data_IF_339189392749
#
_entry.id   IF_339189392749
#
_cell.length_a   1.000
_cell.length_b   1.000
_cell.length_c   1.000
_cell.angle_alpha   90.00
_cell.angle_beta   90.00
_cell.angle_gamma   90.00
#
_symmetry.space_group_name_H-M   'P 1'
#
loop_
_entity.id
_entity.type
_entity.pdbx_description
1 polymer ?
#
# COMPACT_ATOMS: atom_id res chain seq x y z
N UNK A 1 -2.12 -23.64 34.57
CA UNK A 1 -2.95 -23.83 33.32
C UNK A 1 -2.90 -23.29 32.53
N UNK A 2 -1.69 -23.71 31.30
CA UNK A 2 -1.20 -23.44 30.68
C UNK A 2 -2.18 -24.54 28.91
N UNK A 3 -2.49 -25.88 29.41
CA UNK A 3 -3.50 -26.39 28.47
C UNK A 3 -4.29 -25.51 27.45
N UNK A 4 -4.95 -24.84 27.45
CA UNK A 4 -5.92 -24.22 26.67
C UNK A 4 -4.99 -23.46 25.46
N UNK A 5 -4.43 -22.55 25.99
CA UNK A 5 -3.29 -21.48 24.80
C UNK A 5 -2.46 -22.39 23.78
N UNK A 6 -2.45 -23.92 24.15
CA UNK A 6 -1.50 -24.83 23.18
C UNK A 6 -2.60 -25.26 22.16
N UNK A 7 -4.02 -25.35 22.67
CA UNK A 7 -4.75 -25.89 21.23
C UNK A 7 -5.51 -24.99 20.75
N UNK A 8 -5.49 -23.75 21.16
CA UNK A 8 -6.02 -22.59 20.10
C UNK A 8 -5.07 -22.25 19.11
N UNK A 9 -3.46 -22.21 19.69
CA UNK A 9 -2.18 -22.18 18.58
C UNK A 9 -2.79 -23.31 17.82
N UNK A 10 -2.42 -24.85 18.03
CA UNK A 10 -2.51 -25.58 16.98
C UNK A 10 -3.72 -25.57 15.74
N UNK A 11 -4.75 -25.36 16.69
CA UNK A 11 -5.87 -24.43 15.97
C UNK A 11 -5.43 -23.59 14.32
N UNK A 12 -5.21 -23.01 15.23
CA UNK A 12 -4.74 -21.63 14.11
C UNK A 12 -3.75 -21.65 13.09
N UNK A 13 -2.48 -22.64 12.98
CA UNK A 13 -1.41 -23.47 12.65
C UNK A 13 -2.46 -24.25 11.59
N UNK A 14 -3.19 -25.17 12.31
CA UNK A 14 -3.63 -26.30 11.07
C UNK A 14 -4.79 -25.43 10.12
N UNK A 15 -5.11 -24.55 10.72
CA UNK A 15 -5.89 -23.66 9.60
C UNK A 15 -5.20 -23.05 8.39
N UNK A 16 -3.84 -22.31 8.84
CA UNK A 16 -2.86 -21.89 7.89
C UNK A 16 -2.20 -22.79 7.19
N UNK A 17 -1.72 -23.76 7.87
CA UNK A 17 -1.57 -24.89 6.59
C UNK A 17 -2.63 -25.42 5.40
N UNK A 18 -4.13 -25.29 6.10
CA UNK A 18 -5.05 -25.73 5.03
C UNK A 18 -5.08 -24.74 4.00
N UNK A 19 -4.79 -23.73 4.42
CA UNK A 19 -5.19 -22.30 3.39
C UNK A 19 -3.68 -22.10 2.32
N UNK A 20 -2.98 -22.88 3.01
CA UNK A 20 -1.81 -22.66 1.91
C UNK A 20 -1.92 -23.99 1.19
N UNK A 21 -1.99 -24.90 1.31
CA UNK A 21 -2.10 -26.46 0.65
C UNK A 21 -3.33 -26.07 -0.48
N UNK A 22 -4.48 -25.09 0.04
CA UNK A 22 -5.57 -24.87 -0.87
C UNK A 22 -4.76 -23.75 -2.07
N UNK A 23 -3.89 -23.00 -1.42
CA UNK A 23 -3.58 -21.65 -2.37
C UNK A 23 -4.19 -20.56 -2.30
N UNK A 24 -5.40 -20.51 -1.33
CA UNK A 24 -6.66 -19.29 -0.72
C UNK A 24 -6.88 -19.45 0.50
N UNK A 25 -7.21 -18.19 1.25
CA UNK A 25 -7.96 -18.09 2.20
C UNK A 25 -9.18 -18.25 2.79
N UNK A 26 -9.12 -18.70 3.62
CA UNK A 26 -11.07 -18.92 3.93
C UNK A 26 -11.79 -17.41 3.63
N UNK A 27 -13.20 -17.47 3.88
CA UNK A 27 -13.39 -16.50 3.18
C UNK A 27 -13.85 -15.82 4.54
N UNK A 28 -13.76 -16.23 5.58
CA UNK A 28 -13.82 -15.35 7.05
C UNK A 28 -12.65 -14.68 7.04
N UNK A 29 -11.61 -15.64 6.84
CA UNK A 29 -9.94 -14.41 6.95
C UNK A 29 -9.59 -13.49 5.52
N UNK A 30 -10.19 -14.24 4.52
CA UNK A 30 -10.00 -12.89 3.36
C UNK A 30 -10.80 -11.73 3.77
N UNK A 31 -12.16 -11.65 4.27
CA UNK A 31 -12.84 -10.91 4.68
C UNK A 31 -12.40 -9.79 5.71
N UNK A 32 -12.13 -10.50 6.82
CA UNK A 32 -11.12 -9.73 7.55
C UNK A 32 -9.86 -9.21 7.28
N UNK A 33 -8.96 -9.36 6.14
CA UNK A 33 -7.63 -8.75 5.60
C UNK A 33 -8.55 -7.61 4.60
N UNK A 34 -9.70 -8.05 3.78
CA UNK A 34 -10.08 -6.81 3.15
C UNK A 34 -11.00 -5.76 4.44
N UNK A 35 -11.49 -5.85 5.13
CA UNK A 35 -12.13 -5.22 5.71
C UNK A 35 -10.90 -4.10 6.96
N UNK A 36 -9.52 -4.96 6.85
CA UNK A 36 -8.33 -4.48 7.15
C UNK A 36 -7.83 -2.91 6.67
N UNK A 37 -7.66 -3.61 5.34
CA UNK A 37 -7.10 -2.73 4.33
C UNK A 37 -8.17 -1.41 4.16
N UNK A 38 -9.25 -1.59 4.30
CA UNK A 38 -10.36 -0.93 3.89
C UNK A 38 -9.96 0.51 5.02
N UNK A 39 -10.04 -0.21 6.28
CA UNK A 39 -9.48 0.88 7.28
C UNK A 39 -8.14 1.13 7.57
N UNK A 40 -6.94 0.80 7.38
CA UNK A 40 -5.89 1.35 7.51
C UNK A 40 -5.79 2.66 6.57
N UNK A 41 -6.47 2.53 4.88
CA UNK A 41 -6.43 2.97 4.00
C UNK A 41 -7.28 4.15 4.28
N UNK A 42 -8.53 3.98 5.02
CA UNK A 42 -9.22 5.74 5.33
C UNK A 42 -8.69 6.11 6.49
N UNK A 43 -7.87 5.65 7.30
CA UNK A 43 -7.03 6.09 8.31
C UNK A 43 -5.76 6.67 7.88
N UNK A 44 -5.18 6.00 7.09
CA UNK A 44 -4.43 6.98 6.28
C UNK A 44 -4.64 8.43 5.23
N UNK A 45 -5.64 8.36 4.96
CA UNK A 45 -6.15 9.27 3.98
C UNK A 45 -6.90 10.58 5.44
N UNK A 46 -7.42 10.18 6.13
CA UNK A 46 -7.74 10.62 7.63
C UNK A 46 -6.41 11.61 7.67
N UNK A 47 -5.35 11.08 8.04
CA UNK A 47 -4.39 11.55 8.81
C UNK A 47 -3.25 12.36 7.44
N UNK A 48 -3.86 12.11 6.52
CA UNK A 48 -3.20 12.97 5.35
C UNK A 48 -1.31 12.52 5.20
N UNK A 49 -1.51 11.11 5.54
CA UNK A 49 -0.27 10.01 5.34
C UNK A 49 -0.25 9.61 4.04
N UNK A 50 -1.14 9.56 3.60
CA UNK A 50 -1.50 9.23 1.91
C UNK A 50 -2.57 9.92 1.29
N UNK A 51 -2.50 10.31 -0.25
CA UNK A 51 -3.21 11.12 -1.21
C UNK A 51 -4.70 10.51 -1.63
N UNK A 52 -3.94 9.68 -2.03
CA UNK A 52 -4.72 8.39 -2.57
C UNK A 52 -5.22 6.96 -2.30
N UNK A 53 -5.78 6.06 -2.35
CA UNK A 53 -5.89 4.62 -1.93
C UNK A 53 -4.81 4.05 -2.17
N UNK A 54 -4.60 4.00 -3.60
CA UNK A 54 -3.39 3.46 -4.84
C UNK A 54 -2.09 3.80 -4.11
N UNK A 55 -1.22 4.89 -2.96
CA UNK A 55 -0.71 4.87 -2.71
C UNK A 55 0.28 3.31 -1.87
N UNK A 56 -1.03 2.96 -1.45
CA UNK A 56 -0.86 1.79 -0.45
C UNK A 56 -0.99 0.43 -1.33
N UNK A 57 -1.13 0.44 -2.52
CA UNK A 57 -1.23 -0.76 -3.24
C UNK A 57 -0.36 -1.86 -3.27
N UNK A 58 0.66 -1.37 -4.26
CA UNK A 58 2.47 -1.89 -4.22
C UNK A 58 2.60 -2.44 -2.20
N UNK A 59 2.50 -1.85 -1.21
CA UNK A 59 2.66 -1.98 0.09
C UNK A 59 1.57 -3.20 0.41
N UNK A 60 0.31 -3.11 0.18
CA UNK A 60 -0.26 -4.00 0.56
C UNK A 60 0.01 -5.58 0.05
N UNK A 61 0.22 -5.20 -1.14
CA UNK A 61 0.68 -6.45 -1.81
C UNK A 61 1.81 -7.52 -1.65
N UNK A 62 2.82 -6.47 -0.98
CA UNK A 62 4.08 -6.39 -0.34
C UNK A 62 4.10 -7.57 0.70
N UNK A 63 3.04 -6.77 1.66
CA UNK A 63 3.20 -7.15 2.83
C UNK A 63 2.15 -8.67 3.11
N UNK A 64 0.54 -8.73 2.36
CA UNK A 64 0.14 -9.79 2.39
C UNK A 64 0.59 -11.25 1.79
N UNK A 65 1.92 -10.78 0.72
CA UNK A 65 2.44 -12.20 0.24
C UNK A 65 3.51 -12.54 1.05
N UNK A 66 4.22 -11.83 1.52
CA UNK A 66 5.71 -11.60 2.67
C UNK A 66 4.53 -12.64 3.82
N UNK A 67 3.36 -11.85 4.40
CA UNK A 67 3.06 -12.85 5.39
C UNK A 67 2.62 -14.24 5.24
N UNK A 68 2.22 -14.45 3.91
CA UNK A 68 1.43 -15.50 3.71
C UNK A 68 2.95 -16.75 3.17
N UNK A 69 3.86 -16.09 2.48
CA UNK A 69 5.37 -17.32 2.19
C UNK A 69 5.74 -17.72 3.66
N UNK A 70 6.03 -16.76 4.88
CA UNK A 70 6.09 -16.87 5.67
C UNK A 70 4.92 -17.98 7.07
N UNK A 71 3.96 -18.50 6.32
CA UNK A 71 3.11 -19.35 6.53
C UNK A 71 3.10 -20.04 5.39
N UNK A 72 4.57 -20.94 5.01
CA UNK A 72 4.48 -21.69 3.93
C UNK A 72 4.13 -21.88 2.79
N UNK A 73 3.21 -20.96 2.16
CA UNK A 73 2.49 -20.55 0.76
C UNK A 73 3.50 -20.51 -0.14
N UNK A 74 3.45 -21.17 -0.54
CA UNK A 74 4.19 -20.98 -2.63
C UNK A 74 4.02 -19.44 -2.92
N UNK A 75 4.93 -18.70 -3.54
CA UNK A 75 5.23 -17.86 -3.67
C UNK A 75 3.83 -17.17 -5.06
N UNK A 76 3.98 -18.20 -6.30
CA UNK A 76 2.76 -17.58 -6.68
C UNK A 76 1.36 -17.81 -6.08
N UNK A 77 0.82 -18.76 -5.60
CA UNK A 77 -0.62 -18.62 -4.74
C UNK A 77 -0.73 -16.91 -3.58
N UNK A 78 0.70 -17.05 -3.30
CA UNK A 78 1.03 -15.87 -2.43
C UNK A 78 0.39 -15.15 -2.79
N UNK A 79 0.95 -14.07 -3.57
CA UNK A 79 0.75 -13.33 -4.71
C UNK A 79 -0.52 -12.81 -5.64
N UNK A 80 -1.30 -14.11 -5.76
CA UNK A 80 -2.17 -14.15 -6.71
C UNK A 80 -3.47 -13.44 -5.38
N UNK A 81 -3.49 -14.35 -4.32
CA UNK A 81 -4.49 -13.97 -3.09
C UNK A 81 -4.04 -12.43 -2.73
N UNK A 82 -2.44 -12.08 -2.53
CA UNK A 82 -2.33 -11.17 -2.33
C UNK A 82 -2.92 -9.64 -3.24
N UNK A 83 -2.90 -9.85 -4.42
CA UNK A 83 -3.46 -9.08 -5.65
C UNK A 83 -4.94 -8.80 -5.53
N UNK A 84 -5.53 -10.04 -5.26
CA UNK A 84 -7.09 -10.13 -5.27
C UNK A 84 -7.86 -9.70 -4.00
N UNK A 85 -7.56 -9.87 -2.60
CA UNK A 85 -7.70 -9.05 -1.39
C UNK A 85 -7.51 -7.19 -1.93
N UNK A 86 -6.27 -7.15 -2.36
CA UNK A 86 -5.79 -5.69 -2.42
C UNK A 86 -7.18 -5.04 -3.41
N UNK A 87 -7.49 -6.03 -4.69
CA UNK A 87 -8.28 -5.36 -5.45
C UNK A 87 -9.68 -5.37 -4.97
N UNK A 88 -10.35 -6.38 -4.04
CA UNK A 88 -11.49 -6.60 -3.71
C UNK A 88 -11.59 -5.09 -2.71
N UNK A 89 -10.44 -4.96 -1.73
CA UNK A 89 -10.56 -3.68 -0.66
C UNK A 89 -10.73 -2.66 -1.41
N UNK A 90 -10.04 -2.02 -2.77
CA UNK A 90 -10.05 -1.05 -3.96
C UNK A 90 -11.56 -0.85 -4.50
N UNK A 91 -12.02 -2.10 -5.04
CA UNK A 91 -13.55 -1.87 -5.74
C UNK A 91 -14.44 -1.76 -4.80
N UNK A 92 -14.25 -2.23 -3.32
CA UNK A 92 -15.19 -1.63 -2.31
C UNK A 92 -15.26 -0.16 -2.01
N UNK A 93 -13.99 0.24 -2.25
CA UNK A 93 -13.84 1.99 -1.94
C UNK A 93 -14.03 2.47 -3.21
N UNK A 94 -14.44 1.80 -4.15
CA UNK A 94 -14.64 2.65 -5.22
C UNK A 94 -13.57 3.46 -6.03
N UNK A 95 -12.23 2.88 -5.46
CA UNK A 95 -11.04 3.20 -5.91
C UNK A 95 -10.88 3.51 -7.61
N UNK A 96 -10.80 5.15 -8.18
CA UNK A 96 -10.66 4.83 -9.73
C UNK A 96 -8.96 5.14 -9.91
N UNK A 97 -8.91 4.02 -10.94
CA UNK A 97 -7.31 4.07 -10.90
C UNK A 97 -6.93 5.65 -11.91
N UNK A 98 -6.21 6.25 -11.58
CA UNK A 98 -6.19 7.54 -12.42
C UNK A 98 -5.47 6.84 -14.07
N UNK A 99 -5.55 7.16 -15.36
CA UNK A 99 -5.20 7.41 -16.88
C UNK A 99 -3.67 7.58 -16.28
N UNK A 100 -2.55 6.77 -17.38
CA UNK A 100 -1.56 6.87 -17.45
C UNK A 100 -1.25 8.81 -17.53
N UNK A 101 -2.07 9.23 -17.87
CA UNK A 101 -1.48 11.03 -17.58
C UNK A 101 -1.97 11.87 -17.05
N UNK A 102 -2.88 11.20 -15.77
CA UNK A 102 -3.59 11.93 -14.94
C UNK A 102 -2.74 11.34 -13.55
N UNK A 103 -1.64 9.82 -13.87
CA UNK A 103 -1.09 9.60 -12.83
C UNK A 103 0.40 10.19 -12.91
N UNK A 104 0.45 11.07 -14.01
CA UNK A 104 1.78 11.83 -14.16
C UNK A 104 2.21 12.96 -13.09
N UNK A 105 3.08 12.80 -11.81
CA UNK A 105 3.32 13.84 -10.86
C UNK A 105 3.22 14.79 -11.70
N UNK A 106 4.39 15.35 -12.40
CA UNK A 106 4.76 16.23 -13.13
C UNK A 106 4.31 17.28 -14.13
N UNK A 107 3.28 16.55 -14.55
CA UNK A 107 2.47 17.35 -15.58
C UNK A 107 0.70 16.96 -15.50
N UNK A 108 0.18 18.51 -15.28
CA UNK A 108 -1.22 18.37 -15.14
C UNK A 108 -1.35 18.18 -16.67
N UNK A 109 -2.22 17.30 -17.61
CA UNK A 109 -3.16 17.73 -18.34
C UNK A 109 -4.11 17.98 -18.26
N UNK A 110 -4.26 19.37 -18.32
CA UNK A 110 -5.78 20.17 -18.76
C UNK A 110 -6.27 20.31 -20.10
N UNK A 111 -7.33 19.38 -20.59
CA UNK A 111 -7.77 19.74 -21.96
C UNK A 111 -6.91 19.45 -22.76
N UNK A 112 -5.78 18.97 -23.01
CA UNK A 112 -4.44 18.50 -23.63
C UNK A 112 -3.80 19.47 -23.81
N UNK A 113 -3.63 20.53 -22.24
CA UNK A 113 -2.56 21.40 -22.36
C UNK A 113 -1.48 21.22 -21.69
N UNK A 114 -0.18 21.34 -21.66
CA UNK A 114 0.55 20.52 -20.67
C UNK A 114 0.82 21.99 -19.73
N UNK A 115 0.78 21.73 -18.79
CA UNK A 115 0.73 22.66 -17.89
C UNK A 115 1.98 22.50 -16.81
N UNK A 116 2.80 23.45 -17.24
CA UNK A 116 4.50 23.62 -16.80
C UNK A 116 4.44 23.85 -15.14
N UNK A 117 5.01 23.49 -14.19
CA UNK A 117 5.82 23.80 -12.84
C UNK A 117 6.01 25.13 -12.64
N UNK A 118 5.19 26.69 -12.11
CA UNK A 118 6.22 27.55 -12.22
C UNK A 118 7.04 27.45 -10.84
N UNK A 119 6.71 26.74 -10.04
CA UNK A 119 7.04 26.45 -8.15
C UNK A 119 7.78 25.72 -8.51
N UNK A 120 8.99 25.42 -7.43
CA UNK A 120 9.86 24.64 -7.02
C UNK A 120 8.87 23.84 -6.10
N UNK A 121 8.83 22.39 -6.50
CA UNK A 121 7.75 20.89 -5.32
C UNK A 121 8.60 21.52 -4.14
N UNK A 122 9.69 21.55 -3.98
CA UNK A 122 10.34 21.50 -2.58
C UNK A 122 10.02 22.66 -1.27
N UNK A 123 10.84 23.79 -2.04
CA UNK A 123 10.60 25.23 -1.48
C UNK A 123 9.13 26.40 -1.34
N UNK A 124 8.53 25.98 -2.85
CA UNK A 124 8.01 27.07 -3.35
C UNK A 124 8.42 27.91 -4.13
N UNK A 125 9.61 28.02 -4.51
CA UNK A 125 10.82 28.69 -5.19
C UNK A 125 10.42 29.14 -6.89
N UNK A 126 10.26 30.33 -7.47
CA UNK A 126 10.09 30.19 -9.05
C UNK A 126 10.87 29.67 -9.56
N UNK A 127 10.25 28.65 -10.53
CA UNK A 127 11.56 27.63 -11.64
C UNK A 127 11.72 28.50 -12.46
N UNK A 128 13.18 28.37 -13.07
CA UNK A 128 13.55 29.20 -14.50
C UNK A 128 12.96 28.35 -15.68
N UNK A 129 13.20 28.94 -16.59
CA UNK A 129 12.79 28.06 -18.13
C UNK A 129 13.34 26.68 -18.11
N UNK A 130 14.91 26.64 -17.80
CA UNK A 130 15.65 24.75 -17.34
C UNK A 130 15.04 24.36 -16.89
N UNK A 131 14.45 24.78 -15.18
CA UNK A 131 14.10 23.72 -14.20
C UNK A 131 12.47 23.37 -14.18
N UNK A 132 12.54 22.22 -14.28
CA UNK A 132 11.14 21.57 -14.48
C UNK A 132 9.78 21.46 -12.98
N UNK A 133 11.12 20.84 -11.96
CA UNK A 133 10.54 20.45 -10.90
C UNK A 133 11.45 20.79 -9.78
N UNK A 134 12.53 21.15 -9.23
CA UNK A 134 12.85 21.90 -8.23
C UNK A 134 14.07 23.10 -8.61
N UNK A 135 14.29 24.22 -8.10
CA UNK A 135 15.02 24.71 -8.73
C UNK A 135 16.20 24.50 -8.15
N UNK A 136 17.29 23.79 -7.76
CA UNK A 136 18.29 23.05 -7.84
C UNK A 136 18.26 21.32 -6.88
N UNK A 137 19.90 20.94 -7.28
CA UNK A 137 19.97 19.48 -7.07
C UNK A 137 19.56 19.06 -5.14
N UNK A 138 20.20 20.08 -4.55
CA UNK A 138 19.44 20.29 -2.85
C UNK A 138 18.08 20.25 -3.02
N UNK A 139 17.13 20.78 -3.56
CA UNK A 139 15.73 20.34 -3.45
C UNK A 139 15.11 19.19 -3.91
N UNK A 140 15.89 18.26 -4.84
CA UNK A 140 15.59 17.59 -5.55
C UNK A 140 15.72 16.27 -3.91
N UNK A 141 17.12 16.29 -3.55
CA UNK A 141 17.60 15.38 -2.58
C UNK A 141 16.52 15.36 -1.52
N UNK A 142 16.25 16.73 -0.92
CA UNK A 142 15.60 16.81 0.23
C UNK A 142 14.25 16.12 -0.38
N UNK A 143 13.43 16.70 -1.09
CA UNK A 143 11.98 16.37 -1.77
C UNK A 143 12.31 14.93 -1.42
N UNK A 144 13.49 13.72 -2.28
CA UNK A 144 13.53 12.07 -2.06
C UNK A 144 13.65 12.07 -0.74
N UNK A 145 14.79 12.41 -0.04
CA UNK A 145 14.84 12.16 1.15
C UNK A 145 13.11 11.96 2.18
N UNK A 146 12.32 13.07 1.82
CA UNK A 146 11.42 13.26 2.40
C UNK A 146 10.44 11.92 1.97
N UNK A 147 10.08 12.11 0.74
CA UNK A 147 9.37 11.04 0.29
C UNK A 147 9.89 9.57 0.82
N UNK A 148 10.93 8.76 0.50
CA UNK A 148 11.28 8.01 1.48
C UNK A 148 11.20 8.00 2.70
N UNK A 149 11.40 8.46 3.53
CA UNK A 149 10.99 8.57 5.24
C UNK A 149 9.52 8.37 5.04
N UNK A 150 8.65 9.26 4.21
CA UNK A 150 7.22 9.02 4.72
C UNK A 150 6.20 7.82 4.06
N UNK A 151 7.07 6.79 3.13
CA UNK A 151 6.90 5.79 2.61
C UNK A 151 7.21 4.68 3.48
N UNK A 152 8.11 5.11 4.10
CA UNK A 152 8.56 4.19 5.05
C UNK A 152 8.17 4.23 6.95
N UNK A 153 7.44 5.16 6.92
CA UNK A 153 6.94 5.56 7.97
C UNK A 153 6.02 4.74 7.98
N UNK A 154 4.80 5.02 6.55
CA UNK A 154 3.87 4.34 6.20
C UNK A 154 3.92 3.20 6.34
N UNK A 155 4.93 2.25 5.61
CA UNK A 155 4.92 0.98 5.59
C UNK A 155 4.97 0.80 7.54
N UNK A 156 5.61 0.65 7.95
CA UNK A 156 6.03 0.06 9.46
C UNK A 156 4.64 0.30 9.94
N UNK A 157 3.65 1.06 9.65
CA UNK A 157 2.39 1.56 10.85
C UNK A 157 1.33 0.54 10.00
N UNK A 158 1.68 0.30 8.87
CA UNK A 158 0.60 -0.50 7.84
C UNK A 158 1.17 -2.02 8.30
N UNK A 159 2.23 -2.40 8.48
CA UNK A 159 3.15 -3.76 9.13
C UNK A 159 2.41 -4.08 10.62
N UNK A 160 2.83 -2.92 10.88
CA UNK A 160 2.04 -3.48 12.60
C UNK A 160 0.62 -3.49 12.72
N UNK A 161 0.06 -2.72 11.74
CA UNK A 161 -1.74 -2.79 11.57
C UNK A 161 -1.74 -4.03 11.02
N UNK A 162 -1.25 -4.84 10.42
CA UNK A 162 -2.02 -6.14 10.09
C UNK A 162 -0.88 -7.33 10.42
N UNK A 163 0.10 -7.31 11.65
CA UNK A 163 0.49 -8.26 12.31
C UNK A 163 -0.72 -9.19 12.88
N UNK A 164 -0.35 -10.14 12.61
CA UNK A 164 -1.41 -11.50 13.24
C UNK A 164 -2.65 -11.50 12.82
N UNK A 165 -3.26 -10.85 11.70
CA UNK A 165 -4.10 -10.53 10.98
C UNK A 165 -4.14 -11.88 9.93
N UNK A 166 -3.55 -12.17 9.06
CA UNK A 166 -2.86 -12.31 8.07
C UNK A 166 -1.89 -13.99 8.75
#
# INVERSE_FOLDING_TARGET
MPLHASAKLERKLARRERDAARGRLAKMRAEAVVALLIRLTRQGLEQGLISTPLNREAIYRQLIRSMLVLQSWHWQPADDVAAELVRIAFDTMRTKRPSWDEGQPDYVIDRGTLVERTRCANCGKGLEEQQRKFCGRLCGDAHGTRARRWAEADRDVTARGMAGRV
#
